data_IF_091775507726
#
_entry.id   IF_091775507726
#
_cell.length_a   1.000
_cell.length_b   1.000
_cell.length_c   1.000
_cell.angle_alpha   90.00
_cell.angle_beta   90.00
_cell.angle_gamma   90.00
#
_symmetry.space_group_name_H-M   'P 1'
#
loop_
_entity.id
_entity.type
_entity.pdbx_description
1 polymer ?
#
# COMPACT_ATOMS: atom_id res chain seq x y z
N UNK A 1 -6.26 10.72 14.97
CA UNK A 1 -4.84 10.59 15.11
C UNK A 1 -4.03 8.95 14.01
N UNK A 2 -4.80 8.16 13.95
CA UNK A 2 -4.27 6.84 12.99
C UNK A 2 -4.00 7.16 11.64
N UNK A 3 -5.12 8.23 11.16
CA UNK A 3 -4.89 7.96 9.41
C UNK A 3 -3.85 9.28 9.42
N UNK A 4 -3.56 10.28 10.19
CA UNK A 4 -2.83 11.18 10.15
C UNK A 4 -1.24 10.93 10.60
N UNK A 5 -1.20 9.71 11.23
CA UNK A 5 0.55 9.32 11.52
C UNK A 5 0.58 8.16 10.30
N UNK A 6 -0.28 7.59 10.21
CA UNK A 6 -0.04 6.59 8.67
C UNK A 6 0.00 7.07 7.37
N UNK A 7 -0.56 8.78 6.60
CA UNK A 7 -0.13 9.12 6.11
C UNK A 7 1.05 9.94 6.28
N UNK A 8 1.68 10.54 7.44
CA UNK A 8 2.76 10.62 7.83
C UNK A 8 3.86 9.74 7.59
N UNK A 9 3.97 8.60 7.71
CA UNK A 9 4.32 7.62 7.54
C UNK A 9 4.84 7.13 6.22
N UNK A 10 3.42 7.16 5.72
CA UNK A 10 3.68 6.66 3.86
C UNK A 10 4.30 7.60 3.38
N UNK A 11 4.45 8.81 3.93
CA UNK A 11 5.20 9.99 3.18
C UNK A 11 6.38 9.41 3.40
N UNK A 12 6.56 9.45 4.39
CA UNK A 12 8.46 9.15 4.82
C UNK A 12 8.88 8.04 4.69
N UNK A 13 8.05 6.61 4.37
CA UNK A 13 8.47 5.62 3.65
C UNK A 13 8.32 5.40 2.02
N UNK A 14 7.90 5.87 1.44
CA UNK A 14 7.57 5.92 0.16
C UNK A 14 8.47 6.11 -0.51
N UNK A 15 9.64 5.44 -0.80
CA UNK A 15 10.95 6.31 -1.15
C UNK A 15 11.16 6.35 -3.09
N UNK A 16 10.89 7.69 -3.05
CA UNK A 16 11.13 7.19 -4.99
C UNK A 16 12.56 8.26 -5.09
N UNK A 17 13.52 7.84 -5.81
CA UNK A 17 14.83 8.30 -5.74
C UNK A 17 14.59 9.17 -6.72
N UNK A 18 15.25 10.50 -6.63
CA UNK A 18 15.53 11.84 -7.27
C UNK A 18 16.48 12.30 -7.78
N UNK A 19 17.20 12.06 -8.78
CA UNK A 19 18.51 12.62 -9.39
C UNK A 19 18.14 13.83 -10.13
N UNK A 20 19.24 14.48 -9.76
CA UNK A 20 19.61 15.90 -9.94
C UNK A 20 21.04 16.14 -11.04
N UNK A 21 20.63 16.83 -12.29
CA UNK A 21 21.88 17.01 -12.70
C UNK A 21 21.25 17.83 -13.86
N UNK A 22 23.20 18.86 -14.15
CA UNK A 22 22.81 19.67 -14.98
C UNK A 22 22.88 19.44 -16.84
N UNK A 23 22.03 20.68 -17.37
CA UNK A 23 22.16 20.34 -18.53
C UNK A 23 23.55 20.14 -19.06
N UNK A 24 23.65 18.97 -20.37
CA UNK A 24 24.99 18.75 -21.12
C UNK A 24 25.88 17.49 -20.76
N UNK A 25 25.57 17.41 -19.41
CA UNK A 25 25.74 15.94 -18.99
C UNK A 25 25.80 14.93 -18.99
N UNK A 26 26.12 13.92 -18.90
CA UNK A 26 25.38 12.38 -19.23
C UNK A 26 25.08 12.10 -17.62
N UNK A 27 23.83 11.05 -18.12
CA UNK A 27 23.28 11.12 -16.13
C UNK A 27 22.89 8.93 -16.43
N UNK A 28 23.28 8.82 -15.85
CA UNK A 28 22.58 7.13 -15.47
C UNK A 28 21.57 6.60 -14.46
N UNK A 29 20.29 6.40 -14.81
CA UNK A 29 19.52 5.88 -13.47
C UNK A 29 19.87 4.46 -13.72
N UNK A 30 19.51 4.34 -12.26
CA UNK A 30 19.77 2.99 -11.72
C UNK A 30 18.49 2.23 -11.26
N UNK A 31 18.31 1.17 -11.33
CA UNK A 31 16.90 -0.04 -10.76
C UNK A 31 17.61 -0.77 -10.17
N UNK A 32 17.62 -0.65 -9.17
CA UNK A 32 18.50 -2.37 -8.37
C UNK A 32 17.32 -3.04 -7.38
N UNK A 33 17.70 -4.74 -7.42
CA UNK A 33 17.41 -5.53 -6.73
C UNK A 33 16.04 -5.70 -6.72
N UNK A 34 15.27 -6.03 -7.57
CA UNK A 34 14.21 -6.16 -8.37
C UNK A 34 13.73 -8.19 -8.70
N UNK A 35 14.99 -8.57 -9.50
CA UNK A 35 14.84 -10.18 -9.46
C UNK A 35 16.52 -10.44 -9.57
N UNK A 36 16.10 -11.92 -8.80
CA UNK A 36 17.38 -12.68 -9.12
C UNK A 36 17.34 -13.75 -10.07
N UNK A 37 16.82 -13.50 -11.01
CA UNK A 37 16.22 -14.57 -12.41
C UNK A 37 16.79 -13.69 -13.49
N UNK A 38 16.97 -14.34 -14.86
CA UNK A 38 16.55 -13.67 -16.13
C UNK A 38 14.97 -13.40 -16.44
N UNK A 39 14.65 -12.41 -16.90
CA UNK A 39 13.14 -11.44 -16.93
C UNK A 39 13.39 -10.44 -18.03
N UNK A 40 12.33 -10.28 -18.41
CA UNK A 40 12.07 -9.24 -19.41
C UNK A 40 12.05 -7.62 -18.45
N UNK A 41 12.88 -7.11 -18.94
CA UNK A 41 13.48 -5.61 -18.49
C UNK A 41 13.16 -4.67 -18.73
N UNK A 42 12.64 -3.26 -18.56
CA UNK A 42 12.36 -2.34 -19.19
C UNK A 42 12.24 -1.08 -18.84
N UNK A 43 12.41 0.05 -19.89
CA UNK A 43 12.86 1.70 -19.20
C UNK A 43 11.24 2.18 -19.49
N UNK A 44 10.59 2.96 -19.37
CA UNK A 44 9.37 3.50 -19.61
C UNK A 44 9.43 5.05 -19.00
N UNK A 45 8.90 6.29 -20.14
CA UNK A 45 9.14 7.30 -19.49
C UNK A 45 7.62 7.93 -19.00
N UNK A 46 7.88 8.38 -18.27
CA UNK A 46 6.76 9.26 -17.92
C UNK A 46 6.71 10.74 -18.22
N UNK A 47 5.72 11.24 -19.58
CA UNK A 47 5.62 12.61 -20.38
C UNK A 47 5.32 13.79 -19.26
N UNK A 48 5.31 14.62 -19.85
CA UNK A 48 4.30 16.26 -19.21
C UNK A 48 3.09 15.63 -19.84
N UNK A 49 2.42 15.08 -20.56
CA UNK A 49 0.99 14.73 -21.06
C UNK A 49 0.35 13.54 -19.94
N UNK A 50 1.08 13.51 -19.38
CA UNK A 50 0.50 11.52 -18.40
C UNK A 50 0.23 10.53 -19.63
N UNK A 51 1.22 10.73 -20.43
CA UNK A 51 1.81 9.86 -21.87
C UNK A 51 2.75 8.72 -20.75
N UNK A 52 2.69 7.11 -21.14
CA UNK A 52 3.94 6.38 -20.84
C UNK A 52 4.32 5.91 -21.96
N UNK A 53 5.34 5.79 -22.06
CA UNK A 53 6.15 5.82 -23.59
C UNK A 53 7.44 4.89 -23.05
N UNK A 54 7.37 3.88 -23.86
CA UNK A 54 7.87 2.77 -23.59
C UNK A 54 9.92 3.11 -24.18
N UNK A 55 10.33 3.04 -23.90
CA UNK A 55 12.45 3.67 -23.90
C UNK A 55 12.46 2.52 -24.59
N UNK A 56 12.97 1.37 -23.97
CA UNK A 56 13.70 -0.13 -24.48
C UNK A 56 13.22 -1.18 -24.07
N UNK A 57 13.52 -1.91 -24.10
CA UNK A 57 13.22 -3.71 -23.63
C UNK A 57 14.27 -4.48 -23.35
N UNK A 58 14.67 -5.24 -22.91
CA UNK A 58 15.70 -6.01 -23.06
C UNK A 58 14.77 -7.53 -22.66
N UNK A 59 14.70 -8.60 -23.41
CA UNK A 59 13.80 -10.11 -22.90
C UNK A 59 14.75 -10.44 -22.32
N UNK A 60 16.25 -10.44 -22.51
CA UNK A 60 16.76 -11.37 -21.22
C UNK A 60 17.81 -10.15 -20.79
N UNK A 61 18.74 -10.37 -19.59
CA UNK A 61 19.67 -9.38 -19.55
C UNK A 61 20.94 -9.81 -20.55
N UNK A 62 21.30 -10.57 -20.85
CA UNK A 62 22.50 -10.86 -22.02
C UNK A 62 21.95 -10.47 -23.31
N UNK A 63 20.68 -9.85 -23.71
CA UNK A 63 20.44 -9.75 -24.94
C UNK A 63 20.50 -8.35 -25.09
N UNK A 64 20.72 -8.13 -26.33
CA UNK A 64 20.55 -6.22 -26.78
C UNK A 64 19.26 -5.89 -26.42
N UNK A 65 19.49 -4.85 -26.20
CA UNK A 65 18.12 -3.75 -26.20
C UNK A 65 17.54 -3.44 -27.22
N UNK A 66 15.79 -3.60 -27.24
CA UNK A 66 15.34 -2.97 -28.43
C UNK A 66 14.45 -1.39 -27.81
N UNK A 67 14.45 -0.93 -28.26
CA UNK A 67 14.42 0.36 -28.35
C UNK A 67 13.06 0.97 -29.73
N UNK A 68 12.13 1.33 -28.69
CA UNK A 68 11.07 2.16 -29.30
C UNK A 68 11.04 3.70 -30.39
N UNK A 69 10.23 4.16 -31.10
CA UNK A 69 9.99 5.16 -31.97
C UNK A 69 9.93 6.22 -30.92
N UNK A 70 11.25 7.53 -31.28
CA UNK A 70 11.30 8.34 -30.49
C UNK A 70 12.61 8.40 -29.42
N UNK A 71 13.11 7.17 -29.63
CA UNK A 71 14.10 6.57 -28.21
C UNK A 71 15.01 6.47 -28.96
N UNK A 72 14.76 5.81 -30.76
CA UNK A 72 15.78 5.37 -31.29
C UNK A 72 16.49 6.87 -32.00
N UNK A 73 17.92 6.43 -31.06
CA UNK A 73 18.67 7.66 -31.80
C UNK A 73 20.34 8.29 -31.33
N UNK A 74 20.26 7.08 -29.99
CA UNK A 74 22.00 6.79 -29.10
C UNK A 74 21.73 7.55 -28.00
N UNK A 75 21.07 8.32 -27.84
CA UNK A 75 20.77 9.28 -26.48
C UNK A 75 20.74 8.62 -25.52
N UNK A 76 19.48 7.26 -25.73
CA UNK A 76 18.96 6.37 -24.54
C UNK A 76 19.55 5.31 -24.69
N UNK A 77 20.59 4.66 -23.36
CA UNK A 77 21.53 3.73 -23.88
C UNK A 77 21.00 2.47 -22.40
N UNK A 78 20.55 1.71 -23.04
CA UNK A 78 19.64 0.51 -21.99
C UNK A 78 20.93 -0.31 -21.65
N UNK A 79 21.62 -0.66 -20.70
CA UNK A 79 22.38 -2.09 -19.80
C UNK A 79 21.93 -2.62 -19.02
N UNK A 80 22.25 -3.77 -18.54
CA UNK A 80 21.63 -4.46 -17.61
C UNK A 80 23.06 -5.18 -16.60
N UNK A 81 22.71 -5.59 -15.93
CA UNK A 81 23.79 -6.66 -14.88
C UNK A 81 22.71 -7.60 -14.20
N UNK A 82 23.53 -8.75 -13.46
CA UNK A 82 22.29 -9.76 -13.05
C UNK A 82 21.55 -9.21 -11.81
N UNK A 83 21.15 -7.74 -11.09
CA UNK A 83 20.48 -7.52 -10.53
C UNK A 83 20.05 -6.11 -10.44
N UNK A 84 20.55 -5.34 -11.35
CA UNK A 84 20.18 -4.14 -11.75
C UNK A 84 20.16 -3.81 -13.39
N UNK A 85 19.40 -3.27 -13.09
CA UNK A 85 18.84 -2.20 -15.15
C UNK A 85 19.62 -0.55 -14.78
N UNK A 86 20.57 -0.17 -15.95
CA UNK A 86 20.47 0.92 -16.26
C UNK A 86 20.53 1.88 -17.17
N UNK A 87 19.97 3.00 -17.01
CA UNK A 87 19.69 3.66 -18.11
C UNK A 87 20.45 5.10 -18.40
N UNK A 88 21.34 4.79 -19.19
CA UNK A 88 22.25 6.22 -19.63
C UNK A 88 21.77 7.31 -20.62
N UNK A 89 21.23 8.35 -20.06
CA UNK A 89 20.67 9.63 -20.86
C UNK A 89 21.86 10.46 -21.41
N UNK A 90 22.67 10.53 -22.43
CA UNK A 90 23.47 11.47 -23.11
C UNK A 90 22.52 12.61 -23.09
N UNK A 91 23.70 13.54 -22.88
CA UNK A 91 23.68 15.11 -22.91
C UNK A 91 22.41 15.24 -22.54
N UNK A 92 22.24 15.39 -21.02
CA UNK A 92 20.58 16.09 -20.81
C UNK A 92 20.01 17.14 -21.09
N UNK A 93 18.88 17.45 -21.37
CA UNK A 93 18.89 18.92 -21.45
C UNK A 93 16.86 19.18 -20.27
N UNK A 94 16.69 20.14 -20.16
CA UNK A 94 15.51 20.39 -19.45
C UNK A 94 14.04 19.64 -20.29
N UNK A 95 13.97 19.13 -21.62
CA UNK A 95 13.12 18.16 -21.74
C UNK A 95 13.53 16.80 -21.44
N UNK A 96 14.25 16.00 -20.80
CA UNK A 96 14.82 15.18 -20.52
C UNK A 96 14.28 14.72 -18.72
N UNK A 97 14.03 16.38 -18.30
CA UNK A 97 13.13 15.88 -16.82
C UNK A 97 11.46 15.11 -16.72
N UNK A 98 11.76 14.63 -15.61
CA UNK A 98 10.22 13.79 -16.03
C UNK A 98 10.57 12.86 -14.92
N UNK A 99 9.97 11.63 -14.67
CA UNK A 99 9.11 10.45 -14.33
C UNK A 99 9.99 8.66 -15.30
N UNK A 100 11.31 8.54 -14.48
CA UNK A 100 11.47 6.99 -15.06
C UNK A 100 10.91 6.16 -14.69
N UNK A 101 10.75 5.41 -15.02
CA UNK A 101 9.92 4.03 -14.50
C UNK A 101 10.91 2.48 -15.06
N UNK A 102 11.49 1.60 -14.18
CA UNK A 102 11.93 0.23 -14.23
C UNK A 102 11.59 -0.46 -14.20
N UNK A 103 12.05 -1.58 -14.49
CA UNK A 103 10.72 -2.53 -14.20
C UNK A 103 11.26 -4.38 -14.71
N UNK A 104 11.06 -5.18 -14.07
CA UNK A 104 11.19 -6.80 -14.47
C UNK A 104 9.96 -7.02 -14.48
N UNK A 105 9.68 -8.10 -15.45
CA UNK A 105 8.53 -8.87 -15.39
C UNK A 105 8.86 -10.45 -15.62
N UNK A 106 8.89 -11.19 -14.36
CA UNK A 106 8.78 -12.13 -13.85
C UNK A 106 7.46 -12.93 -14.01
N UNK A 107 6.84 -13.76 -14.80
CA UNK A 107 5.58 -14.28 -14.67
C UNK A 107 4.93 -14.71 -13.78
N UNK A 108 4.40 -14.57 -12.77
CA UNK A 108 3.08 -13.41 -13.25
C UNK A 108 3.56 -12.15 -12.51
N UNK A 109 4.60 -12.00 -11.95
CA UNK A 109 5.15 -10.33 -10.75
C UNK A 109 5.74 -9.54 -11.65
N UNK A 110 5.04 -8.44 -11.88
CA UNK A 110 5.65 -7.19 -12.50
C UNK A 110 6.33 -6.47 -11.49
N UNK A 111 7.35 -5.91 -11.27
CA UNK A 111 8.26 -5.39 -10.30
C UNK A 111 8.78 -3.93 -10.96
N UNK A 112 8.54 -2.53 -10.57
CA UNK A 112 8.92 -2.09 -10.78
C UNK A 112 9.51 -0.82 -10.32
N UNK A 113 10.07 0.52 -9.97
CA UNK A 113 10.58 1.27 -9.08
C UNK A 113 10.48 2.76 -10.05
N UNK A 114 10.48 3.65 -9.27
CA UNK A 114 10.29 5.11 -10.20
C UNK A 114 11.51 5.88 -9.96
N UNK A 115 11.95 6.93 -10.45
CA UNK A 115 13.04 7.36 -10.22
C UNK A 115 12.54 8.87 -11.29
N UNK A 116 13.23 10.30 -10.52
CA UNK A 116 12.40 11.40 -11.03
C UNK A 116 14.01 12.07 -11.04
N UNK A 117 13.47 12.35 -12.58
CA UNK A 117 14.92 13.06 -12.98
C UNK A 117 14.95 14.48 -13.01
N UNK A 118 15.71 15.27 -12.76
CA UNK A 118 15.54 16.39 -12.75
C UNK A 118 17.09 17.51 -13.83
N UNK A 119 16.36 17.96 -14.58
CA UNK A 119 17.79 18.58 -15.33
C UNK A 119 17.58 20.24 -14.92
N UNK A 120 18.71 20.61 -13.83
CA UNK A 120 18.86 22.19 -13.43
C UNK A 120 18.45 22.77 -14.99
N UNK A 121 17.57 24.22 -14.63
CA UNK A 121 17.36 24.87 -15.32
C UNK A 121 18.54 26.47 -16.04
N UNK A 122 19.79 26.55 -16.81
CA UNK A 122 20.06 27.33 -16.93
C UNK A 122 19.45 28.80 -17.63
N UNK A 123 18.87 29.44 -16.51
CA UNK A 123 18.38 30.45 -16.69
C UNK A 123 19.23 31.46 -16.70
N UNK A 124 19.67 32.50 -17.81
CA UNK A 124 20.81 33.33 -17.69
C UNK A 124 20.37 34.23 -17.10
N UNK A 125 19.60 34.53 -16.10
CA UNK A 125 19.68 35.57 -15.50
C UNK A 125 19.98 35.23 -13.51
N UNK A 126 21.17 35.12 -13.48
CA UNK A 126 21.29 34.80 -12.24
C UNK A 126 20.48 36.43 -11.16
N UNK A 127 19.88 35.51 -10.30
CA UNK A 127 19.66 36.03 -9.02
C UNK A 127 19.52 34.85 -8.17
N UNK A 128 20.06 35.28 -7.25
CA UNK A 128 21.11 34.29 -5.80
C UNK A 128 19.54 34.27 -5.47
N UNK A 129 18.92 33.04 -5.81
CA UNK A 129 17.60 31.65 -4.88
C UNK A 129 18.47 30.77 -4.69
N UNK A 130 19.16 31.21 -3.06
CA UNK A 130 19.51 30.60 -1.86
C UNK A 130 18.54 29.59 -1.91
N UNK A 131 18.91 28.01 -2.31
CA UNK A 131 18.49 26.81 -2.74
C UNK A 131 18.09 26.29 -1.04
N UNK A 132 17.29 26.67 -0.53
CA UNK A 132 16.45 25.49 0.38
C UNK A 132 15.68 24.45 -0.12
N UNK A 133 16.68 23.78 -0.44
CA UNK A 133 15.66 22.68 -0.44
C UNK A 133 14.41 21.96 0.12
N UNK A 134 13.33 22.53 -0.87
CA UNK A 134 12.09 21.86 -0.77
C UNK A 134 11.29 21.23 -2.33
N UNK A 135 11.03 20.10 -1.93
CA UNK A 135 10.70 19.36 -3.29
C UNK A 135 9.64 19.93 -3.86
N UNK A 136 9.44 20.35 -4.98
CA UNK A 136 7.98 19.99 -5.80
C UNK A 136 7.67 18.83 -5.84
N UNK A 137 6.62 18.17 -5.34
CA UNK A 137 6.09 17.23 -5.76
C UNK A 137 4.30 17.60 -4.55
N UNK A 138 3.89 18.25 -5.08
CA UNK A 138 2.49 18.80 -4.12
C UNK A 138 2.10 20.00 -4.03
N UNK A 139 1.97 21.01 -4.77
CA UNK A 139 1.54 22.46 -4.84
C UNK A 139 0.07 22.50 -3.68
N UNK A 140 0.29 21.43 -2.68
CA UNK A 140 -1.16 21.58 -1.52
C UNK A 140 -0.50 21.78 -0.34
N UNK A 141 0.94 21.70 -0.26
CA UNK A 141 1.84 21.40 1.22
C UNK A 141 2.66 22.97 1.95
N UNK A 142 2.01 23.73 1.54
CA UNK A 142 2.14 25.38 1.88
C UNK A 142 1.28 25.57 2.49
N UNK A 143 1.07 25.11 3.69
CA UNK A 143 -0.12 25.15 4.67
C UNK A 143 -0.33 24.31 5.99
N UNK A 144 1.03 23.79 6.45
CA UNK A 144 1.16 23.10 7.88
C UNK A 144 0.90 24.51 8.50
N UNK A 145 0.05 24.99 8.48
CA UNK A 145 -0.74 26.07 9.39
C UNK A 145 -0.27 25.27 10.46
N UNK A 146 0.76 26.21 11.16
CA UNK A 146 0.75 25.88 13.32
C UNK A 146 -0.75 25.79 13.74
N UNK A 147 -0.87 24.89 13.79
CA UNK A 147 -2.82 24.91 14.45
C UNK A 147 -2.02 25.14 16.18
N UNK A 148 -3.03 26.22 16.49
CA UNK A 148 -2.18 27.02 17.59
C UNK A 148 -2.63 25.53 18.39
N UNK A 149 -1.37 25.10 19.25
CA UNK A 149 -1.44 23.55 19.91
C UNK A 149 -2.34 23.74 21.25
N UNK A 150 -3.32 24.53 21.58
CA UNK A 150 -4.41 24.78 22.55
C UNK A 150 -5.49 23.67 21.94
N UNK A 151 -5.55 24.01 20.64
CA UNK A 151 -6.87 22.95 19.74
C UNK A 151 -6.29 21.86 19.74
N UNK A 152 -5.23 21.31 19.44
CA UNK A 152 -4.56 20.08 19.22
C UNK A 152 -4.89 19.21 20.52
N UNK A 153 -4.35 19.57 21.24
CA UNK A 153 -4.32 19.74 22.98
C UNK A 153 -5.64 18.89 23.56
N UNK A 154 -6.33 20.30 23.55
CA UNK A 154 -7.77 20.38 23.98
C UNK A 154 -8.66 19.09 23.39
N UNK A 155 -8.19 18.44 21.96
CA UNK A 155 -8.84 17.48 20.96
C UNK A 155 -8.34 16.18 22.11
N UNK A 156 -7.21 16.15 22.16
CA UNK A 156 -6.53 15.22 22.52
C UNK A 156 -7.22 14.75 24.01
N UNK A 157 -7.28 15.95 24.51
CA UNK A 157 -7.48 15.75 26.28
C UNK A 157 -9.69 15.16 26.29
N UNK A 158 -10.12 15.56 25.39
CA UNK A 158 -11.59 15.16 25.04
C UNK A 158 -11.52 13.80 24.45
N UNK A 159 -10.91 13.33 23.86
CA UNK A 159 -11.10 11.68 23.45
C UNK A 159 -10.48 10.69 24.34
N UNK A 160 -9.61 11.57 25.31
CA UNK A 160 -8.82 10.56 25.97
C UNK A 160 -10.33 10.13 27.26
N UNK A 161 -11.00 11.32 27.95
CA UNK A 161 -11.81 11.40 28.25
C UNK A 161 -13.18 10.65 28.13
N UNK A 162 -13.36 10.67 26.49
CA UNK A 162 -14.76 9.65 25.92
C UNK A 162 -13.75 8.29 25.82
N UNK A 163 -12.61 7.50 25.66
CA UNK A 163 -12.37 6.37 26.12
C UNK A 163 -12.43 6.00 27.21
N UNK A 164 -12.10 6.94 28.04
CA UNK A 164 -12.22 6.92 29.57
C UNK A 164 -13.21 6.02 30.13
N UNK A 165 -14.67 7.41 29.21
CA UNK A 165 -16.09 6.62 29.77
C UNK A 165 -16.53 5.58 29.34
N UNK A 166 -16.18 5.53 27.69
CA UNK A 166 -16.71 4.21 27.18
C UNK A 166 -16.02 2.84 28.08
N UNK A 167 -15.18 3.21 28.39
CA UNK A 167 -14.26 2.10 29.20
C UNK A 167 -15.20 1.39 30.37
N UNK A 168 -15.43 2.62 31.31
CA UNK A 168 -16.08 2.50 32.66
C UNK A 168 -17.87 2.43 31.87
N UNK A 169 -18.11 2.80 30.76
CA UNK A 169 -19.90 1.77 30.46
C UNK A 169 -19.49 0.49 30.17
N UNK A 170 -18.39 -0.17 29.66
CA UNK A 170 -18.20 -1.71 29.36
C UNK A 170 -17.90 -2.05 30.49
N UNK A 171 -17.18 -1.88 31.31
CA UNK A 171 -17.33 -1.95 32.62
C UNK A 171 -18.24 -2.02 33.67
N UNK A 172 -19.09 -0.96 33.17
CA UNK A 172 -20.01 -1.22 34.02
C UNK A 172 -21.63 -2.20 33.67
N UNK A 173 -21.63 -2.23 31.94
CA UNK A 173 -22.18 -3.32 31.48
C UNK A 173 -21.70 -4.90 31.67
N UNK A 174 -20.65 -5.25 31.70
CA UNK A 174 -20.01 -6.56 32.20
C UNK A 174 -20.45 -6.43 33.47
N UNK A 175 -19.87 -5.76 34.34
CA UNK A 175 -20.92 -6.04 35.88
C UNK A 175 -21.98 -6.46 36.48
N UNK A 176 -23.21 -5.42 35.47
CA UNK A 176 -24.39 -5.58 34.92
C UNK A 176 -24.72 -6.81 34.56
N UNK A 177 -24.44 -7.32 33.36
CA UNK A 177 -24.05 -8.76 32.68
C UNK A 177 -23.89 -9.60 34.29
N UNK A 178 -23.20 -9.90 34.83
CA UNK A 178 -23.10 -10.61 35.76
C UNK A 178 -23.74 -10.49 36.84
N UNK A 179 -24.68 -9.98 37.56
CA UNK A 179 -25.40 -9.86 38.30
C UNK A 179 -26.80 -10.14 37.97
N UNK A 180 -27.24 -9.87 36.51
CA UNK A 180 -28.65 -10.83 35.86
C UNK A 180 -28.21 -11.72 35.63
N UNK A 181 -26.92 -12.16 35.53
CA UNK A 181 -27.05 -14.01 35.12
C UNK A 181 -27.57 -14.59 36.72
N UNK A 182 -26.56 -14.25 37.97
CA UNK A 182 -26.65 -14.57 38.82
C UNK A 182 -28.22 -14.83 39.02
N UNK A 183 -29.01 -13.61 38.90
CA UNK A 183 -30.34 -13.47 39.10
C UNK A 183 -31.58 -14.33 38.19
N UNK A 184 -30.66 -14.48 37.16
CA UNK A 184 -31.40 -15.44 36.14
C UNK A 184 -31.14 -17.35 36.38
N UNK A 185 -30.28 -17.17 37.10
CA UNK A 185 -29.99 -18.72 37.26
C UNK A 185 -31.09 -19.25 38.79
N UNK A 186 -31.09 -18.06 39.80
CA UNK A 186 -32.13 -18.75 41.00
C UNK A 186 -33.78 -18.62 40.56
N UNK A 187 -33.86 -17.97 39.49
CA UNK A 187 -35.23 -17.92 39.29
C UNK A 187 -35.60 -19.12 38.36
N UNK A 188 -34.75 -19.56 37.73
CA UNK A 188 -35.04 -21.34 37.06
C UNK A 188 -34.73 -22.64 38.14
N UNK A 189 -33.99 -22.58 39.00
CA UNK A 189 -33.95 -23.15 39.91
C UNK A 189 -35.16 -23.52 41.05
N UNK A 190 -36.41 -22.23 41.07
CA UNK A 190 -37.53 -21.93 41.56
C UNK A 190 -38.35 -22.91 40.75
N UNK A 191 -38.28 -22.45 39.12
CA UNK A 191 -39.17 -23.99 38.38
C UNK A 191 -39.19 -24.69 38.09
N UNK A 192 -37.80 -25.12 38.01
CA UNK A 192 -37.49 -26.89 37.92
C UNK A 192 -37.91 -27.39 39.00
N UNK A 193 -38.51 -27.01 40.41
CA UNK A 193 -38.90 -27.47 41.29
C UNK A 193 -40.17 -28.24 41.14
N UNK A 194 -41.30 -27.05 40.39
CA UNK A 194 -42.49 -27.23 39.75
C UNK A 194 -42.95 -28.51 38.82
N UNK A 195 -42.16 -28.10 37.90
CA UNK A 195 -41.95 -29.48 36.56
C UNK A 195 -41.87 -30.47 36.87
N UNK A 196 -41.32 -31.05 37.89
CA UNK A 196 -40.92 -32.18 38.34
C UNK A 196 -41.84 -33.41 38.90
N UNK A 197 -43.12 -32.87 39.71
CA UNK A 197 -43.91 -33.25 40.11
C UNK A 197 -44.70 -34.01 39.26
N UNK A 198 -44.80 -33.93 37.65
CA UNK A 198 -45.90 -34.46 37.17
C UNK A 198 -45.08 -35.01 35.25
N UNK A 199 -44.49 -35.88 35.80
CA UNK A 199 -44.06 -36.86 34.67
C UNK A 199 -43.53 -38.51 35.18
N UNK A 200 -44.23 -38.53 36.46
CA UNK A 200 -44.16 -40.62 36.76
C UNK A 200 -45.47 -41.14 36.53
N UNK A 201 -45.82 -41.61 35.36
CA UNK A 201 -46.37 -42.76 35.41
C UNK A 201 -46.44 -43.43 33.99
N UNK A 202 -45.41 -44.87 33.85
CA UNK A 202 -44.92 -45.78 32.68
C UNK A 202 -46.32 -46.33 32.07
N UNK A 203 -45.93 -47.22 30.93
CA UNK A 203 -44.88 -47.26 30.24
C UNK A 203 -46.25 -48.45 28.81
N UNK A 204 -45.81 -48.44 27.71
CA UNK A 204 -45.04 -49.87 26.79
C UNK A 204 -45.39 -49.84 25.45
N UNK A 205 -44.76 -50.72 24.88
CA UNK A 205 -45.29 -51.91 23.83
C UNK A 205 -44.98 -51.14 22.28
N UNK A 206 -44.59 -51.81 20.70
CA UNK A 206 -43.60 -52.68 20.62
C UNK A 206 -43.80 -52.74 19.09
N UNK A 207 -42.54 -53.44 18.59
CA UNK A 207 -42.21 -53.83 17.04
C UNK A 207 -42.10 -52.96 15.89
N UNK A 208 -41.29 -53.87 15.28
CA UNK A 208 -40.19 -53.68 14.16
C UNK A 208 -40.84 -54.22 12.81
N UNK A 209 -40.76 -53.63 11.39
CA UNK A 209 -40.46 -54.25 10.50
C UNK A 209 -39.83 -53.56 9.65
N UNK A 210 -38.40 -54.54 8.93
CA UNK A 210 -38.09 -53.86 7.74
C UNK A 210 -38.62 -54.60 6.30
N UNK A 211 -38.27 -53.97 5.37
CA UNK A 211 -38.73 -54.70 3.75
C UNK A 211 -37.75 -54.48 2.97
N UNK A 212 -37.00 -54.70 2.58
CA UNK A 212 -35.77 -54.79 0.91
C UNK A 212 -36.69 -54.62 -0.17
N UNK A 213 -36.47 -53.92 -1.25
CA UNK A 213 -36.93 -54.21 -2.34
C UNK A 213 -36.04 -53.36 -3.30
N UNK A 214 -34.50 -54.28 -3.89
CA UNK A 214 -33.93 -54.69 -5.13
C UNK A 214 -34.04 -53.51 -6.30
N UNK A 215 -32.91 -52.69 -6.57
CA UNK A 215 -32.34 -52.41 -8.03
C UNK A 215 -32.85 -51.73 -9.29
N UNK A 216 -32.73 -50.82 -10.25
CA UNK A 216 -31.75 -51.21 -11.25
C UNK A 216 -31.73 -50.06 -12.06
N UNK A 217 -30.68 -49.96 -12.83
CA UNK A 217 -30.27 -49.21 -13.67
C UNK A 217 -30.53 -48.36 -15.01
N UNK A 218 -30.26 -46.94 -15.26
CA UNK A 218 -29.89 -46.86 -16.58
C UNK A 218 -28.21 -46.39 -17.08
#
# INVERSE_FOLDING_TARGET
>A
MILITALSLCSLFCGSQTVEVKPGEDVTLRCSNISSSECVTFWFRLDNRATVDCISVMIKSSSKPTYYDGFKGGKFEMSSNISTIFLKIKQVDSSDSGQYFCGFYESPRLLFSVTHLNVAGNDPFGGDTRSNSENEFGGRRKLISVIPGALTVLLVIVIIGLAVKIMKLQTAVAEGHKLQQMENLDSDATLSLHSAAMRRRTPASEREVETHVIYAAK
#
